data_IF_807152519120
#
_entry.id   IF_807152519120
#
_cell.length_a   1.000
_cell.length_b   1.000
_cell.length_c   1.000
_cell.angle_alpha   90.00
_cell.angle_beta   90.00
_cell.angle_gamma   90.00
#
_symmetry.space_group_name_H-M   'P 1'
#
loop_
_entity.id
_entity.type
_entity.pdbx_description
1 polymer ?
#
# COMPACT_ATOMS: atom_id res chain seq x y z
N UNK A 1 -36.00 21.03 -6.73
CA UNK A 1 -37.26 20.29 -7.16
C UNK A 1 -36.57 19.14 -8.38
N UNK A 2 -36.54 18.07 -8.71
CA UNK A 2 -35.97 17.27 -7.31
C UNK A 2 -34.84 16.52 -7.66
N UNK A 3 -34.14 15.63 -6.76
CA UNK A 3 -33.18 14.65 -6.41
C UNK A 3 -33.10 13.76 -6.59
N UNK A 4 -32.10 13.03 -7.18
CA UNK A 4 -32.11 11.65 -6.79
C UNK A 4 -32.67 10.34 -8.82
N UNK A 5 -31.42 9.76 -9.30
CA UNK A 5 -30.91 9.02 -8.55
C UNK A 5 -29.74 8.35 -10.01
N UNK A 6 -29.07 9.27 -10.30
CA UNK A 6 -27.56 8.88 -10.96
C UNK A 6 -26.47 7.50 -10.30
N UNK A 7 -26.34 6.42 -10.72
CA UNK A 7 -26.26 5.50 -9.69
C UNK A 7 -24.82 4.81 -9.18
N UNK A 8 -24.98 5.48 -8.30
CA UNK A 8 -23.51 5.01 -7.59
C UNK A 8 -23.00 3.51 -7.63
N UNK A 9 -24.29 2.87 -7.88
CA UNK A 9 -24.00 1.69 -8.11
C UNK A 9 -23.26 0.83 -8.74
N UNK A 10 -22.81 2.03 -10.30
CA UNK A 10 -21.66 1.65 -11.57
C UNK A 10 -20.77 1.67 -11.29
N UNK A 11 -19.96 2.32 -10.23
CA UNK A 11 -18.93 3.11 -9.97
C UNK A 11 -18.43 1.79 -8.84
N UNK A 12 -19.65 0.98 -8.29
CA UNK A 12 -18.56 0.34 -7.42
C UNK A 12 -18.74 -1.36 -7.95
N UNK A 13 -19.69 -1.14 -8.99
CA UNK A 13 -19.37 -2.35 -10.10
C UNK A 13 -18.26 -2.50 -10.41
N UNK A 14 -17.80 -1.33 -11.19
CA UNK A 14 -16.51 -1.15 -12.10
C UNK A 14 -15.52 -1.48 -11.03
N UNK A 15 -15.49 -0.94 -9.65
CA UNK A 15 -14.46 -1.26 -8.91
C UNK A 15 -13.98 -2.53 -8.57
N UNK A 16 -15.28 -3.52 -8.31
CA UNK A 16 -15.36 -5.08 -7.92
C UNK A 16 -15.25 -5.55 -9.34
N UNK A 17 -15.41 -4.95 -10.60
CA UNK A 17 -15.03 -5.55 -11.62
C UNK A 17 -13.44 -5.47 -11.89
N UNK A 18 -12.88 -4.57 -11.86
CA UNK A 18 -11.14 -4.78 -11.60
C UNK A 18 -10.64 -5.33 -10.60
N UNK A 19 -11.36 -5.53 -9.31
CA UNK A 19 -10.63 -6.30 -8.32
C UNK A 19 -10.41 -7.48 -8.67
N UNK A 20 -11.37 -7.90 -9.48
CA UNK A 20 -12.07 -9.54 -9.76
C UNK A 20 -10.96 -9.88 -11.21
N UNK A 21 -10.86 -8.95 -11.97
CA UNK A 21 -10.01 -9.39 -13.17
C UNK A 21 -8.48 -9.36 -12.81
N UNK A 22 -7.99 -8.67 -11.54
CA UNK A 22 -6.89 -8.69 -10.95
C UNK A 22 -6.66 -10.36 -10.17
N UNK A 23 -8.07 -10.63 -9.91
CA UNK A 23 -7.57 -11.71 -9.28
C UNK A 23 -7.91 -13.20 -9.86
N UNK A 24 -8.69 -13.10 -11.18
CA UNK A 24 -9.11 -13.66 -12.34
C UNK A 24 -8.05 -14.09 -13.27
N UNK A 25 -6.71 -12.76 -13.11
CA UNK A 25 -5.67 -13.34 -13.95
C UNK A 25 -4.55 -13.65 -13.90
N UNK A 26 -4.66 -14.74 -12.36
CA UNK A 26 -4.04 -15.59 -11.48
C UNK A 26 -4.42 -16.92 -11.62
N UNK A 27 -4.28 -16.91 -13.42
CA UNK A 27 -5.23 -18.37 -13.90
C UNK A 27 -3.56 -19.10 -14.07
N UNK A 28 -3.53 -19.64 -13.47
CA UNK A 28 -2.45 -20.92 -13.58
C UNK A 28 -2.38 -21.58 -14.58
N UNK A 29 -1.72 -21.38 -15.75
CA UNK A 29 -1.84 -22.55 -17.13
C UNK A 29 -1.77 -23.82 -16.99
N UNK A 30 -2.40 -25.05 -17.71
CA UNK A 30 -2.21 -26.17 -17.38
C UNK A 30 -0.74 -26.93 -17.23
N UNK A 31 -0.71 -27.94 -16.44
CA UNK A 31 0.17 -28.47 -15.97
C UNK A 31 0.73 -29.65 -16.99
N UNK A 32 1.39 -29.20 -18.20
CA UNK A 32 2.08 -30.43 -18.75
C UNK A 32 3.79 -30.10 -18.72
N UNK A 33 4.90 -30.97 -17.94
CA UNK A 33 5.49 -32.10 -18.75
C UNK A 33 6.28 -32.80 -17.22
N UNK A 34 6.89 -33.95 -17.71
CA UNK A 34 7.47 -34.52 -17.43
C UNK A 34 8.98 -34.08 -16.81
N UNK A 35 9.73 -34.82 -15.36
CA UNK A 35 10.70 -34.42 -15.22
C UNK A 35 11.48 -33.46 -14.16
N UNK A 36 11.36 -33.64 -12.77
CA UNK A 36 12.19 -33.76 -11.69
C UNK A 36 12.78 -32.46 -11.40
N UNK A 37 12.01 -31.26 -11.48
CA UNK A 37 12.11 -30.14 -11.07
C UNK A 37 10.60 -29.54 -10.06
N UNK A 38 10.89 -29.38 -8.57
CA UNK A 38 9.92 -28.85 -8.10
C UNK A 38 9.36 -27.75 -7.85
N UNK A 39 8.63 -27.08 -9.16
CA UNK A 39 8.34 -25.94 -8.69
C UNK A 39 7.09 -25.53 -7.63
N UNK A 40 7.60 -24.37 -6.84
CA UNK A 40 7.58 -23.84 -6.16
C UNK A 40 6.18 -23.20 -6.59
N UNK A 41 4.43 -23.72 -6.02
CA UNK A 41 3.10 -23.78 -6.13
C UNK A 41 3.03 -21.66 -5.41
N UNK A 42 2.33 -21.24 -6.41
CA UNK A 42 1.65 -19.71 -5.34
C UNK A 42 0.76 -20.05 -4.70
N UNK A 43 0.43 -20.32 -3.69
CA UNK A 43 -0.61 -20.62 -3.07
C UNK A 43 -1.27 -19.05 -2.95
N UNK A 44 -2.77 -19.57 -3.34
CA UNK A 44 -3.38 -18.19 -2.92
C UNK A 44 -3.59 -17.68 -2.00
N UNK A 45 -2.39 -16.48 -1.87
CA UNK A 45 -2.82 -15.91 -0.28
C UNK A 45 -4.04 -15.34 -0.27
N UNK A 46 -4.34 -15.52 1.02
CA UNK A 46 -6.02 -15.08 1.07
C UNK A 46 -4.89 -13.93 1.70
N UNK A 47 -5.45 -12.68 1.51
CA UNK A 47 -4.43 -11.24 2.39
C UNK A 47 -5.82 -11.27 3.72
N UNK A 48 -5.12 -11.75 4.43
CA UNK A 48 -5.47 -12.00 6.18
C UNK A 48 -5.61 -10.23 6.64
N UNK A 49 -4.70 -9.76 6.59
CA UNK A 49 -3.97 -8.48 7.73
C UNK A 49 -3.82 -7.35 6.36
N UNK A 50 -4.13 -6.36 6.77
CA UNK A 50 -4.34 -4.82 5.53
C UNK A 50 -3.76 -4.21 6.81
N UNK A 51 -2.50 -2.78 6.63
CA UNK A 51 -1.99 -1.73 7.25
C UNK A 51 -2.25 -0.88 5.93
N UNK A 52 -2.76 0.34 6.53
CA UNK A 52 -3.03 1.91 5.52
C UNK A 52 -1.67 2.19 5.99
N UNK A 53 -1.15 2.93 5.40
CA UNK A 53 0.12 4.58 5.60
C UNK A 53 -0.49 5.48 4.77
N UNK A 54 -0.52 6.77 5.28
CA UNK A 54 -0.88 8.06 4.53
C UNK A 54 0.48 8.83 4.93
N UNK A 55 0.69 8.92 3.45
CA UNK A 55 2.05 10.14 3.39
C UNK A 55 2.03 12.00 3.10
N UNK A 56 2.22 12.67 4.07
CA UNK A 56 1.39 13.66 4.05
C UNK A 56 2.90 14.68 4.09
N UNK A 57 2.86 15.61 2.63
CA UNK A 57 3.80 16.54 2.37
C UNK A 57 3.91 16.61 1.40
N UNK A 58 4.46 17.93 0.90
CA UNK A 58 4.74 18.93 -0.78
C UNK A 58 5.78 18.01 -1.34
N UNK A 59 5.32 17.42 -2.46
CA UNK A 59 6.46 16.86 -3.27
C UNK A 59 6.53 15.24 -2.89
N UNK A 60 6.08 14.63 -1.46
CA UNK A 60 6.54 13.33 -1.02
C UNK A 60 5.68 12.21 -1.94
N UNK A 61 5.45 11.29 -2.78
CA UNK A 61 5.29 10.33 -3.51
C UNK A 61 5.83 8.74 -3.00
N UNK A 62 4.55 7.69 -3.30
CA UNK A 62 5.28 6.46 -2.71
C UNK A 62 5.07 6.09 -4.33
N UNK A 63 6.07 4.88 -4.87
CA UNK A 63 5.81 4.45 -6.10
C UNK A 63 5.76 3.16 -5.70
N UNK A 64 5.33 1.76 -5.96
CA UNK A 64 5.65 0.24 -5.80
C UNK A 64 5.98 -0.20 -7.00
N UNK A 65 6.36 -1.16 -6.68
CA UNK A 65 6.69 -1.98 -8.08
C UNK A 65 5.56 -2.91 -8.36
N UNK A 66 5.40 -3.53 -9.62
CA UNK A 66 4.22 -4.12 -10.58
C UNK A 66 4.09 -5.54 -9.78
N UNK A 67 5.43 -5.99 -9.04
CA UNK A 67 5.34 -6.60 -8.60
C UNK A 67 5.37 -6.98 -6.98
N UNK A 68 4.98 -5.57 -6.25
CA UNK A 68 4.75 -5.55 -5.21
C UNK A 68 6.18 -5.61 -3.93
N UNK A 69 6.76 -5.97 -4.55
CA UNK A 69 8.51 -6.76 -4.17
C UNK A 69 9.14 -5.15 -3.53
N UNK A 70 9.34 -4.24 -4.57
CA UNK A 70 9.80 -3.10 -4.03
C UNK A 70 8.93 -1.61 -3.95
N UNK A 71 8.86 -1.01 -2.50
CA UNK A 71 8.79 0.32 -2.55
C UNK A 71 9.84 1.78 -2.97
N UNK A 72 9.56 2.59 -3.72
CA UNK A 72 10.01 3.51 -4.05
C UNK A 72 9.62 4.56 -3.53
N UNK A 73 10.56 5.68 -2.15
CA UNK A 73 9.84 6.51 -1.70
C UNK A 73 10.66 7.68 -1.81
N UNK A 74 9.56 8.85 -1.81
CA UNK A 74 10.44 10.29 -2.34
C UNK A 74 10.17 10.87 -1.52
N UNK A 75 10.87 11.29 -0.25
CA UNK A 75 10.47 12.04 0.76
C UNK A 75 11.08 13.51 1.52
N UNK A 76 11.39 13.59 0.13
CA UNK A 76 12.01 15.16 0.26
C UNK A 76 13.34 15.03 0.76
N UNK A 77 14.27 13.89 0.55
CA UNK A 77 15.37 13.51 0.40
C UNK A 77 15.95 13.79 -1.22
N UNK A 78 17.51 14.07 -1.20
CA UNK A 78 18.06 14.15 -2.42
C UNK A 78 17.97 13.24 -3.38
N UNK A 79 17.37 12.04 -2.84
CA UNK A 79 17.62 10.50 -3.79
C UNK A 79 16.49 9.80 -2.75
N UNK A 80 15.44 8.86 -3.77
CA UNK A 80 14.23 7.62 -3.52
C UNK A 80 14.93 7.18 -2.66
N UNK A 81 14.43 6.26 -1.75
CA UNK A 81 14.21 5.93 -0.86
C UNK A 81 13.77 4.47 -1.21
N UNK A 82 14.48 3.31 -0.97
CA UNK A 82 13.88 1.92 -1.83
C UNK A 82 13.93 1.09 -0.74
N UNK A 83 12.86 0.58 -0.77
CA UNK A 83 13.08 -0.15 0.68
C UNK A 83 12.20 -2.33 -0.18
N UNK A 84 13.06 -3.40 0.15
CA UNK A 84 12.85 -4.19 -0.23
C UNK A 84 12.01 -5.21 0.82
N UNK A 85 10.43 -5.49 -0.21
CA UNK A 85 10.17 -5.87 0.56
C UNK A 85 10.05 -7.64 1.41
N UNK A 86 9.74 -7.53 2.21
CA UNK A 86 10.09 -9.36 2.58
C UNK A 86 8.53 -10.00 2.32
N UNK A 87 8.94 -11.50 1.30
CA UNK A 87 8.32 -12.29 0.49
C UNK A 87 6.55 -12.68 0.99
N UNK A 88 6.33 -12.34 2.53
CA UNK A 88 5.57 -12.72 3.26
C UNK A 88 4.51 -11.41 3.22
N UNK A 89 4.82 -10.17 2.55
CA UNK A 89 4.41 -8.77 2.45
C UNK A 89 4.30 -8.68 0.73
N UNK A 90 2.98 -7.62 0.81
CA UNK A 90 2.71 -6.87 -1.10
C UNK A 90 2.73 -5.88 -0.76
N UNK A 91 3.07 -4.72 -1.24
CA UNK A 91 2.80 -3.07 -1.44
C UNK A 91 1.82 -3.15 -2.41
N UNK A 92 1.05 -2.58 -2.41
CA UNK A 92 -0.25 -1.69 -2.83
C UNK A 92 -0.12 -0.35 -3.01
N UNK A 93 0.02 0.31 -4.23
CA UNK A 93 0.02 2.14 -3.77
C UNK A 93 -1.31 2.47 -4.99
N UNK A 94 -2.13 2.73 -3.66
CA UNK A 94 -4.05 3.39 -4.75
C UNK A 94 -3.45 4.71 -5.34
N UNK A 95 -2.37 5.58 -4.62
CA UNK A 95 -2.49 6.98 -4.94
C UNK A 95 -0.84 6.97 -4.37
N UNK A 96 -0.41 8.03 -4.82
CA UNK A 96 0.84 8.58 -4.75
C UNK A 96 1.14 8.43 -3.30
N UNK A 97 0.22 9.06 -2.25
CA UNK A 97 0.12 9.68 -1.16
C UNK A 97 -0.88 8.24 -0.11
N UNK A 98 -0.83 7.04 -0.54
CA UNK A 98 -1.75 6.46 0.03
C UNK A 98 -1.16 5.03 0.01
N UNK A 99 -0.57 3.92 0.68
CA UNK A 99 0.61 3.00 0.76
C UNK A 99 -0.72 1.65 1.61
N UNK A 100 -0.50 0.55 0.62
CA UNK A 100 -1.30 -0.19 1.44
C UNK A 100 -0.03 -1.76 1.37
N UNK A 101 -0.45 -1.74 2.86
CA UNK A 101 0.83 -3.00 3.22
C UNK A 101 0.20 -4.16 3.26
N UNK A 102 -0.15 -5.09 2.65
CA UNK A 102 -0.93 -6.74 2.75
C UNK A 102 0.38 -8.12 3.01
N UNK A 103 -0.64 -8.63 3.87
CA UNK A 103 0.02 -10.48 3.82
C UNK A 103 -1.18 -11.26 4.66
N UNK A 104 -0.29 -11.93 4.84
CA UNK A 104 -0.85 -13.48 5.81
C UNK A 104 -0.68 -13.17 6.96
N UNK A 105 0.78 -12.88 7.56
CA UNK A 105 1.11 -12.90 8.71
C UNK A 105 1.51 -11.46 9.33
N UNK A 106 0.33 -10.95 10.92
CA UNK A 106 -0.09 -9.61 11.12
C UNK A 106 1.45 -9.07 11.52
N UNK A 107 2.65 -9.75 11.66
CA UNK A 107 3.36 -9.28 12.64
C UNK A 107 4.68 -9.02 11.38
N UNK A 108 4.68 -9.67 10.57
CA UNK A 108 5.65 -8.66 9.31
C UNK A 108 5.00 -7.63 8.89
N UNK A 109 3.36 -7.93 8.36
CA UNK A 109 3.14 -6.31 7.76
C UNK A 109 3.16 -5.03 8.68
N UNK A 110 3.26 -5.45 10.04
CA UNK A 110 3.12 -4.36 11.18
C UNK A 110 4.75 -3.81 11.27
N UNK A 111 5.90 -5.00 11.32
CA UNK A 111 7.27 -4.54 11.12
C UNK A 111 7.27 -4.16 9.63
N UNK A 112 7.23 -3.66 8.56
CA UNK A 112 7.61 -3.63 7.07
C UNK A 112 6.99 -2.21 7.22
N UNK A 113 5.28 -2.28 8.00
CA UNK A 113 5.05 -0.72 7.94
C UNK A 113 5.27 0.39 8.62
N UNK A 114 5.93 -0.69 9.86
CA UNK A 114 7.01 0.04 10.45
C UNK A 114 8.57 0.60 10.15
N UNK A 115 9.02 -0.15 9.62
CA UNK A 115 10.16 0.20 9.03
C UNK A 115 10.11 1.40 7.79
N UNK A 116 8.66 1.39 7.07
CA UNK A 116 8.03 2.42 6.13
C UNK A 116 7.73 3.49 7.15
N UNK A 117 7.24 3.89 8.14
CA UNK A 117 6.97 4.84 9.07
C UNK A 117 8.33 5.52 9.21
N UNK A 118 9.69 4.39 9.88
CA UNK A 118 10.94 5.12 10.70
C UNK A 118 11.57 5.49 9.14
N UNK A 119 11.33 5.42 8.14
CA UNK A 119 12.19 6.90 7.00
C UNK A 119 12.31 7.82 7.18
N UNK A 120 10.40 8.74 7.47
CA UNK A 120 9.86 9.74 7.75
C UNK A 120 9.14 10.22 8.81
N UNK A 121 9.42 9.68 10.34
CA UNK A 121 8.33 9.59 11.27
C UNK A 121 7.79 11.23 10.85
N UNK A 122 6.16 11.13 11.21
CA UNK A 122 5.29 12.50 11.38
C UNK A 122 5.95 13.38 12.12
N UNK A 123 6.08 14.38 11.58
CA UNK A 123 6.72 15.94 12.26
C UNK A 123 5.68 16.58 13.59
N UNK A 124 5.74 16.53 14.97
CA UNK A 124 5.27 17.01 15.80
C UNK A 124 4.16 18.53 15.39
N UNK A 125 4.75 19.49 15.05
CA UNK A 125 4.73 20.57 14.34
C UNK A 125 3.85 20.63 13.37
N UNK A 126 4.44 20.25 11.77
CA UNK A 126 3.57 20.49 10.80
C UNK A 126 2.87 19.24 10.42
N UNK A 127 3.25 17.84 11.02
CA UNK A 127 2.40 16.75 11.07
C UNK A 127 2.56 16.30 9.51
N UNK A 128 3.63 16.77 9.31
CA UNK A 128 4.33 16.03 7.82
C UNK A 128 5.47 14.73 8.07
N UNK A 129 5.02 13.62 7.08
CA UNK A 129 5.50 12.66 7.28
C UNK A 129 4.59 11.59 6.89
N UNK A 130 4.93 10.12 7.33
CA UNK A 130 4.24 8.93 7.06
C UNK A 130 3.45 8.51 8.14
N UNK A 131 2.57 8.38 8.34
CA UNK A 131 1.49 8.23 9.48
C UNK A 131 0.55 6.81 9.03
N UNK A 132 0.40 6.08 10.27
CA UNK A 132 -1.18 5.20 10.00
C UNK A 132 -2.27 6.11 9.63
N UNK A 133 -2.81 5.55 8.77
CA UNK A 133 -4.60 6.26 8.06
C UNK A 133 -5.28 6.74 9.89
N UNK A 134 -5.68 5.64 10.55
CA UNK A 134 -5.99 5.74 12.30
C UNK A 134 -5.23 6.48 13.09
N UNK A 135 -4.41 7.09 13.04
CA UNK A 135 -2.92 7.30 14.19
C UNK A 135 -3.85 8.97 14.00
N UNK A 136 -3.71 9.23 15.28
CA UNK A 136 -3.97 11.03 15.45
C UNK A 136 -3.13 11.25 16.54
N UNK A 137 -2.48 12.43 15.33
CA UNK A 137 -1.29 12.95 15.39
C UNK A 137 -1.33 14.60 16.38
N UNK A 138 -0.27 14.42 17.67
CA UNK A 138 -0.57 15.37 18.83
C UNK A 138 0.51 16.41 18.10
N UNK A 139 -0.26 17.36 18.10
CA UNK A 139 0.51 18.85 17.15
C UNK A 139 1.16 19.60 18.24
N UNK A 140 2.22 19.97 18.18
CA UNK A 140 2.16 21.23 19.17
C UNK A 140 1.90 22.46 18.00
N UNK A 141 1.68 23.33 19.17
CA UNK A 141 1.22 24.64 18.57
C UNK A 141 2.38 25.08 17.95
N UNK A 142 2.51 25.51 16.87
CA UNK A 142 3.88 26.41 16.55
C UNK A 142 3.72 28.07 17.03
N UNK A 143 5.13 28.19 16.73
CA UNK A 143 4.89 30.35 17.21
C UNK A 143 3.92 30.33 16.04
N UNK A 144 3.37 31.03 16.23
CA UNK A 144 2.28 31.98 15.89
C UNK A 144 3.06 33.34 15.23
N UNK A 145 4.36 33.86 14.47
CA UNK A 145 4.57 34.68 14.22
C UNK A 145 3.74 35.01 13.42
N UNK A 146 2.74 36.23 13.73
CA UNK A 146 1.77 37.05 13.14
C UNK A 146 2.16 37.81 12.26
#
# INVERSE_FOLDING_TARGET
MDIATTPIHSLAYLFEVELATIFLNYRVGPIESVHGHVIHIPIIMEAKFFRFLKIVGVGFKARAELEGRLLYLKLGYSHEVELTVPPAVRVFCFKPNIVCCTGIDKQRVHQFAAAVRSCKPPEVYKGKGIMYIDEVIKKKQGKKSK
#
